data_IF_958958406210
#
_entry.id   IF_958958406210
#
_cell.length_a   1.000
_cell.length_b   1.000
_cell.length_c   1.000
_cell.angle_alpha   90.00
_cell.angle_beta   90.00
_cell.angle_gamma   90.00
#
_symmetry.space_group_name_H-M   'P 1'
#
loop_
_entity.id
_entity.type
_entity.pdbx_description
1 polymer ?
#
# COMPACT_ATOMS: atom_id res chain seq x y z
N UNK A 1 -1.10 -0.92 -12.34
CA UNK A 1 -0.89 -2.73 -11.72
C UNK A 1 -2.34 -2.97 -11.66
N UNK A 2 -2.27 -4.78 -12.16
CA UNK A 2 -3.70 -4.89 -12.08
C UNK A 2 -3.70 -6.01 -10.32
N UNK A 3 -5.20 -5.70 -10.07
CA UNK A 3 -5.26 -6.32 -9.16
C UNK A 3 -5.53 -7.69 -8.80
N UNK A 4 -4.75 -8.33 -7.91
CA UNK A 4 -4.19 -9.79 -7.63
C UNK A 4 -2.39 -9.72 -8.29
N UNK A 5 -2.06 -8.82 -8.61
CA UNK A 5 -0.03 -8.56 -9.14
C UNK A 5 -0.09 -8.99 -7.69
N UNK A 6 1.51 -9.39 -7.06
CA UNK A 6 2.17 -9.49 -6.38
C UNK A 6 3.51 -9.76 -6.86
N UNK A 7 4.59 -8.30 -6.42
CA UNK A 7 5.69 -8.03 -6.76
C UNK A 7 6.39 -7.71 -4.97
N UNK A 8 7.80 -8.14 -5.42
CA UNK A 8 8.75 -7.64 -4.68
C UNK A 8 9.38 -6.51 -4.65
N UNK A 9 9.01 -5.17 -3.07
CA UNK A 9 9.32 -3.87 -2.93
C UNK A 9 10.15 -3.95 -1.98
N UNK A 10 11.52 -3.46 -1.84
CA UNK A 10 12.13 -3.86 -0.97
C UNK A 10 13.05 -5.01 -0.84
N UNK A 11 12.27 -5.48 0.86
CA UNK A 11 12.58 -6.40 1.65
C UNK A 11 11.09 -6.61 1.83
N UNK A 12 10.17 -6.04 1.38
CA UNK A 12 8.57 -6.75 1.12
C UNK A 12 8.01 -7.44 -0.34
N UNK A 13 6.77 -8.35 0.18
CA UNK A 13 5.68 -8.75 -0.95
C UNK A 13 4.57 -7.84 -0.88
N UNK A 14 4.67 -7.35 -1.96
CA UNK A 14 3.16 -6.29 -1.80
C UNK A 14 2.28 -7.08 -2.58
N UNK A 15 1.29 -7.09 -2.46
CA UNK A 15 -0.27 -7.50 -3.30
C UNK A 15 -0.84 -6.16 -4.00
N UNK A 16 -1.15 -6.13 -4.78
CA UNK A 16 -2.10 -5.26 -5.34
C UNK A 16 -3.37 -5.92 -5.20
N UNK A 17 -4.15 -4.97 -4.88
CA UNK A 17 -5.40 -5.50 -4.28
C UNK A 17 -6.81 -4.46 -4.98
N UNK A 18 -8.16 -5.20 -5.27
CA UNK A 18 -8.87 -4.16 -5.63
C UNK A 18 -9.33 -3.79 -4.52
N UNK A 19 -9.59 -2.07 -5.03
CA UNK A 19 -10.49 -1.34 -3.83
C UNK A 19 -11.86 -1.13 -4.77
N UNK A 20 -13.18 -1.03 -4.10
CA UNK A 20 -14.21 -0.48 -4.26
C UNK A 20 -14.43 0.73 -3.50
N UNK A 21 -15.34 1.30 -4.87
CA UNK A 21 -15.72 2.59 -4.16
C UNK A 21 -16.85 2.90 -2.92
N UNK A 22 -17.12 2.08 -1.90
CA UNK A 22 -18.26 1.68 -0.65
C UNK A 22 -17.29 0.89 0.11
N UNK A 23 -16.34 0.57 0.11
CA UNK A 23 -15.19 -0.02 0.87
C UNK A 23 -13.76 0.75 1.13
N UNK A 24 -13.47 2.18 0.75
CA UNK A 24 -12.02 2.35 0.44
C UNK A 24 -11.43 2.87 1.86
N UNK A 25 -10.40 1.73 2.22
CA UNK A 25 -9.80 2.09 3.62
C UNK A 25 -9.21 2.92 3.42
N UNK A 26 -8.64 3.62 4.42
CA UNK A 26 -7.97 4.70 4.19
C UNK A 26 -5.93 4.32 4.71
N UNK A 27 -5.11 5.10 3.72
CA UNK A 27 -3.75 4.75 3.78
C UNK A 27 -3.05 4.90 5.28
N UNK A 28 -2.96 4.42 5.53
CA UNK A 28 -1.67 4.24 7.07
C UNK A 28 -0.74 5.45 7.17
N UNK A 29 -0.26 6.17 5.78
CA UNK A 29 0.27 6.94 5.49
C UNK A 29 -0.14 8.27 5.65
N UNK A 30 -0.62 8.57 4.89
CA UNK A 30 -1.07 10.14 4.54
C UNK A 30 -2.47 9.97 4.91
N UNK A 31 -3.26 9.10 6.07
CA UNK A 31 -4.48 9.63 6.59
C UNK A 31 -5.53 9.19 5.33
N UNK A 32 -5.14 9.58 3.95
CA UNK A 32 -6.28 10.05 3.14
C UNK A 32 -6.81 8.65 3.03
N UNK A 33 -8.56 8.48 2.09
CA UNK A 33 -8.99 7.46 1.64
C UNK A 33 -8.45 6.74 0.33
N UNK A 34 -7.78 5.65 -0.14
CA UNK A 34 -7.68 4.96 -1.20
C UNK A 34 -8.06 5.46 -2.25
N UNK A 35 -7.60 5.65 -3.25
CA UNK A 35 -8.67 5.31 -4.82
C UNK A 35 -9.52 4.46 -4.98
N UNK A 36 -10.46 4.24 -5.63
CA UNK A 36 -11.30 3.20 -5.73
C UNK A 36 -11.39 2.10 -6.26
N UNK A 37 -9.99 2.23 -7.34
CA UNK A 37 -9.27 1.09 -8.30
C UNK A 37 -8.70 -0.08 -7.37
N UNK A 38 -7.72 0.11 -6.59
CA UNK A 38 -6.35 -0.45 -6.39
C UNK A 38 -5.74 0.19 -4.95
N UNK A 39 -5.51 -0.75 -3.95
CA UNK A 39 -4.81 -0.38 -2.64
C UNK A 39 -3.02 -1.00 -3.03
N UNK A 40 -2.15 -1.11 -2.14
CA UNK A 40 -1.03 -2.11 -1.78
C UNK A 40 -1.20 -2.28 -0.78
N UNK A 41 -1.30 -3.69 -0.06
CA UNK A 41 -1.07 -4.60 0.98
C UNK A 41 0.57 -5.04 1.01
N UNK A 42 1.10 -5.33 1.96
CA UNK A 42 2.41 -6.10 2.50
C UNK A 42 1.64 -7.29 2.98
N UNK A 43 2.42 -8.46 2.52
CA UNK A 43 1.58 -9.79 3.12
C UNK A 43 2.12 -10.20 4.36
N UNK A 44 2.90 -9.57 5.02
CA UNK A 44 3.60 -9.39 6.19
C UNK A 44 3.00 -7.84 7.30
N UNK A 45 2.04 -7.59 6.92
CA UNK A 45 1.37 -6.36 7.43
C UNK A 45 -0.04 -6.14 7.12
N UNK A 46 -1.00 -5.71 7.86
CA UNK A 46 -2.16 -5.57 8.26
C UNK A 46 -2.52 -4.40 7.25
N UNK A 47 -1.31 -3.35 7.41
CA UNK A 47 -1.15 -2.36 6.99
C UNK A 47 -1.86 -2.36 5.39
N UNK A 48 -2.48 -0.98 5.15
CA UNK A 48 -2.85 -0.77 3.63
C UNK A 48 -2.18 1.31 3.32
N UNK A 49 -1.75 0.68 1.82
CA UNK A 49 -1.25 2.14 1.25
C UNK A 49 -1.76 2.50 -0.54
N UNK A 50 -2.36 3.63 -0.29
CA UNK A 50 -2.84 4.30 -1.64
C UNK A 50 -2.18 4.00 -2.87
N UNK A 51 -0.59 4.37 -2.85
CA UNK A 51 0.70 4.31 -3.48
C UNK A 51 1.80 4.24 -2.95
N UNK A 52 2.96 4.06 -4.10
CA UNK A 52 3.96 3.00 -3.84
C UNK A 52 4.75 4.19 -2.80
N UNK A 53 4.62 5.37 -3.82
CA UNK A 53 5.32 6.25 -2.32
C UNK A 53 4.81 6.63 -0.91
N UNK A 54 3.76 6.33 -0.57
CA UNK A 54 3.00 6.22 0.59
C UNK A 54 4.12 4.55 0.93
N UNK A 55 3.67 3.34 0.68
CA UNK A 55 4.42 2.39 0.95
C UNK A 55 5.90 2.37 0.94
N UNK A 56 6.52 3.33 0.51
CA UNK A 56 8.13 3.61 0.34
C UNK A 56 8.26 4.56 1.55
N UNK A 57 7.56 5.55 1.86
CA UNK A 57 7.53 6.38 3.40
C UNK A 57 7.80 5.39 4.72
N UNK A 58 6.55 4.12 4.50
CA UNK A 58 6.04 3.14 5.48
C UNK A 58 7.51 2.36 5.38
N UNK A 59 8.29 2.08 4.52
CA UNK A 59 9.08 0.80 4.63
C UNK A 59 10.56 0.98 5.04
N UNK A 60 10.45 2.30 4.59
CA UNK A 60 11.85 3.13 4.90
C UNK A 60 11.23 4.50 6.00
N UNK A 61 11.29 3.59 7.40
CA UNK A 61 11.08 4.11 8.97
C UNK A 61 12.47 4.92 8.36
N UNK A 62 12.78 5.97 8.48
CA UNK A 62 14.33 7.05 8.40
C UNK A 62 15.44 6.42 8.82
N UNK A 63 15.50 6.19 7.57
CA UNK A 63 17.10 6.59 7.36
C UNK A 63 18.02 8.20 8.03
N UNK A 64 17.51 8.38 9.52
CA UNK A 64 17.95 9.49 9.99
C UNK A 64 19.44 9.54 9.91
N UNK A 65 20.65 10.15 9.03
CA UNK A 65 21.74 10.41 9.20
C UNK A 65 22.05 11.24 10.77
#
# INVERSE_FOLDING_TARGET
MKPGFRFKYYSSKVEVRRNSNSTRLNCVECGNRCPRYIYYKNDNSVTVTCSLNCLEKKLIPLKTF
#
